data_IF_761729779978
#
_entry.id   IF_761729779978
#
_cell.length_a   1.000
_cell.length_b   1.000
_cell.length_c   1.000
_cell.angle_alpha   90.00
_cell.angle_beta   90.00
_cell.angle_gamma   90.00
#
_symmetry.space_group_name_H-M   'P 1'
#
loop_
_entity.id
_entity.type
_entity.pdbx_description
1 polymer ?
#
# COMPACT_ATOMS: atom_id res chain seq x y z
N UNK A 1 -37.98 8.10 -2.99
CA UNK A 1 -37.08 8.13 -4.73
C UNK A 1 -35.86 8.54 -4.50
N UNK A 2 -36.36 10.13 -3.85
CA UNK A 2 -34.56 10.76 -4.56
C UNK A 2 -33.16 10.24 -3.64
N UNK A 3 -33.35 9.51 -2.73
CA UNK A 3 -32.30 8.76 -2.16
C UNK A 3 -31.80 7.65 -2.92
N UNK A 4 -32.53 7.08 -3.82
CA UNK A 4 -32.14 5.99 -4.80
C UNK A 4 -31.33 6.41 -6.01
N UNK A 5 -32.06 7.86 -6.43
CA UNK A 5 -31.24 8.37 -7.50
C UNK A 5 -30.06 9.02 -7.35
N UNK A 6 -29.99 9.79 -6.31
CA UNK A 6 -28.54 9.99 -5.38
C UNK A 6 -27.51 8.75 -5.24
N UNK A 7 -27.84 7.71 -5.16
CA UNK A 7 -27.25 6.67 -5.60
C UNK A 7 -26.88 5.82 -6.31
N UNK A 8 -27.30 6.43 -7.48
CA UNK A 8 -27.12 5.43 -8.75
C UNK A 8 -25.34 5.88 -9.14
N UNK A 9 -25.08 7.04 -9.00
CA UNK A 9 -23.26 7.43 -9.54
C UNK A 9 -22.87 6.42 -8.61
N UNK A 10 -22.65 6.41 -7.44
CA UNK A 10 -21.89 5.63 -6.36
C UNK A 10 -22.20 4.24 -6.90
N UNK A 11 -23.16 3.81 -7.43
CA UNK A 11 -23.16 2.34 -7.45
C UNK A 11 -22.92 2.08 -8.91
N UNK A 12 -23.07 2.55 -9.87
CA UNK A 12 -22.11 2.66 -11.01
C UNK A 12 -20.57 2.37 -10.80
N UNK A 13 -20.09 3.46 -10.00
CA UNK A 13 -18.73 3.60 -10.00
C UNK A 13 -17.78 2.28 -9.23
N UNK A 14 -18.72 2.04 -8.18
CA UNK A 14 -18.55 0.35 -7.19
C UNK A 14 -18.66 -1.02 -8.03
N UNK A 15 -19.47 -0.81 -8.72
CA UNK A 15 -19.58 -1.98 -9.41
C UNK A 15 -18.81 -2.05 -11.33
N UNK A 16 -18.64 -0.66 -11.40
CA UNK A 16 -18.04 -0.77 -12.46
C UNK A 16 -16.38 -1.04 -12.89
N UNK A 17 -16.00 -0.25 -11.50
CA UNK A 17 -14.42 0.26 -11.10
C UNK A 17 -14.29 -0.41 -9.80
N UNK A 18 -14.67 -1.87 -9.30
CA UNK A 18 -14.39 -2.17 -8.19
C UNK A 18 -13.22 -2.24 -7.88
N UNK A 19 -11.72 -2.82 -8.76
CA UNK A 19 -10.52 -3.33 -8.80
C UNK A 19 -9.97 -1.75 -8.78
N UNK A 20 -10.75 -0.94 -9.30
CA UNK A 20 -9.60 0.56 -9.59
C UNK A 20 -9.61 1.23 -7.86
N UNK A 21 -10.67 0.76 -7.68
CA UNK A 21 -11.47 2.10 -6.53
C UNK A 21 -10.45 0.83 -5.13
N UNK A 22 -10.46 0.06 -5.40
CA UNK A 22 -9.85 -1.15 -4.19
C UNK A 22 -7.98 -0.79 -4.65
N UNK A 23 -7.14 -0.48 -5.32
CA UNK A 23 -6.23 0.28 -5.77
C UNK A 23 -5.86 1.68 -4.79
N UNK A 24 -7.04 2.13 -5.20
CA UNK A 24 -6.78 3.61 -4.27
C UNK A 24 -6.90 3.54 -2.52
N UNK A 25 -7.15 1.90 -2.17
CA UNK A 25 -6.58 1.99 -0.67
C UNK A 25 -5.47 1.39 -0.08
N UNK A 26 -4.61 1.20 -1.32
CA UNK A 26 -2.87 0.53 -1.29
C UNK A 26 -2.18 0.86 0.00
N UNK A 27 -2.65 2.35 0.70
CA UNK A 27 -2.05 3.00 1.84
C UNK A 27 -1.02 4.50 0.95
N UNK A 28 -1.59 4.73 0.18
CA UNK A 28 -0.77 6.06 -0.42
C UNK A 28 -1.11 7.08 0.53
N UNK A 29 -0.47 7.54 1.66
CA UNK A 29 -0.44 8.30 2.59
C UNK A 29 -0.72 9.40 1.69
N UNK A 30 0.61 10.23 0.93
CA UNK A 30 0.27 11.37 0.26
C UNK A 30 -1.25 11.65 0.07
N UNK A 31 -1.86 10.26 -1.86
CA UNK A 31 -3.01 10.45 -1.63
C UNK A 31 -4.67 10.64 -0.39
N UNK A 32 -4.19 10.00 0.29
CA UNK A 32 -5.08 10.80 2.12
C UNK A 32 -4.95 11.67 1.85
N UNK A 33 -3.76 12.42 2.41
CA UNK A 33 -3.56 13.25 2.72
C UNK A 33 -3.94 15.19 1.58
N UNK A 34 -4.10 14.26 0.46
CA UNK A 34 -4.44 15.25 -0.96
C UNK A 34 -5.41 15.27 -0.50
N UNK A 35 -6.39 14.25 -0.29
CA UNK A 35 -7.46 14.11 -0.39
C UNK A 35 -8.28 14.52 1.01
N UNK A 36 -8.52 14.49 2.07
CA UNK A 36 -8.49 15.29 3.16
C UNK A 36 -8.04 16.99 3.08
N UNK A 37 -7.41 17.58 2.05
CA UNK A 37 -7.20 18.92 2.08
C UNK A 37 -8.33 19.53 1.06
N UNK A 38 -8.57 18.59 -0.17
CA UNK A 38 -9.98 18.56 -0.99
C UNK A 38 -11.17 17.93 -0.02
N UNK A 39 -11.26 17.89 1.10
CA UNK A 39 -12.19 17.49 2.02
C UNK A 39 -12.36 18.61 2.76
N UNK A 40 -11.23 19.81 3.56
CA UNK A 40 -11.02 20.83 3.78
C UNK A 40 -11.85 21.86 3.20
N UNK A 41 -11.27 21.72 1.78
CA UNK A 41 -11.77 23.10 1.03
C UNK A 41 -13.40 23.13 0.91
N UNK A 42 -13.63 21.83 0.41
CA UNK A 42 -15.06 21.72 0.54
C UNK A 42 -15.91 22.29 1.74
N UNK A 43 -15.41 21.66 2.95
CA UNK A 43 -16.06 22.20 4.25
C UNK A 43 -15.98 23.45 4.07
N UNK A 44 -14.69 23.97 4.40
CA UNK A 44 -14.31 25.75 4.32
C UNK A 44 -15.03 26.46 3.46
N UNK A 45 -15.53 26.33 2.61
CA UNK A 45 -16.71 27.03 1.51
C UNK A 45 -17.95 27.11 1.79
N UNK A 46 -18.42 26.20 2.78
CA UNK A 46 -19.79 25.99 3.48
C UNK A 46 -19.55 27.19 4.46
N UNK A 47 -18.81 27.78 4.97
CA UNK A 47 -18.62 28.46 5.92
C UNK A 47 -19.49 30.05 5.49
N UNK A 48 -19.31 29.98 4.33
CA UNK A 48 -19.49 31.74 3.76
C UNK A 48 -21.20 31.35 3.22
N UNK A 49 -21.39 30.45 3.49
CA UNK A 49 -22.87 30.24 2.70
C UNK A 49 -24.05 30.74 4.25
N UNK A 50 -24.52 31.66 4.11
CA UNK A 50 -25.37 31.78 5.42
C UNK A 50 -26.77 31.07 4.68
N UNK A 51 -27.15 30.11 5.58
CA UNK A 51 -28.19 29.01 5.53
C UNK A 51 -29.24 29.02 5.82
N UNK A 52 -29.67 30.66 5.72
CA UNK A 52 -31.21 30.75 6.24
C UNK A 52 -32.72 29.96 5.26
N UNK A 53 -31.88 29.31 4.30
CA UNK A 53 -32.45 28.63 3.33
C UNK A 53 -34.16 27.13 4.00
N UNK A 54 -34.83 27.84 3.46
CA UNK A 54 -35.93 26.73 4.01
C UNK A 54 -36.37 25.96 2.60
N UNK A 55 -35.37 25.51 1.77
CA UNK A 55 -35.41 24.90 0.42
C UNK A 55 -35.08 23.30 0.62
N UNK A 56 -36.34 22.69 0.21
CA UNK A 56 -36.01 21.17 0.38
C UNK A 56 -35.42 20.57 -1.15
N UNK A 57 -34.59 19.97 -0.92
CA UNK A 57 -34.16 18.90 -1.79
C UNK A 57 -34.86 18.51 -3.11
N UNK A 58 -34.30 19.10 -4.44
CA UNK A 58 -34.99 18.50 -5.59
C UNK A 58 -34.41 17.13 -6.02
N UNK A 59 -34.79 17.07 -7.56
CA UNK A 59 -33.99 15.67 -8.14
C UNK A 59 -32.72 16.18 -8.73
N UNK A 60 -32.59 17.44 -9.03
CA UNK A 60 -31.08 17.87 -9.52
C UNK A 60 -30.46 18.25 -8.63
N UNK A 61 -31.04 18.11 -7.25
CA UNK A 61 -30.21 18.66 -5.61
C UNK A 61 -29.42 17.05 -5.98
N UNK A 62 -30.29 16.04 -6.02
CA UNK A 62 -30.61 14.64 -5.07
C UNK A 62 -28.91 14.12 -6.56
N UNK A 63 -29.14 14.78 -7.78
CA UNK A 63 -28.27 13.97 -8.55
C UNK A 63 -26.94 14.47 -8.11
N UNK A 64 -26.78 15.53 -7.89
CA UNK A 64 -25.50 16.69 -7.60
C UNK A 64 -25.40 15.92 -6.25
N UNK A 65 -25.88 15.45 -5.49
CA UNK A 65 -25.23 15.35 -4.47
C UNK A 65 -24.78 14.18 -4.28
N UNK A 66 -25.41 12.87 -5.16
CA UNK A 66 -25.51 11.74 -5.32
C UNK A 66 -23.02 11.66 -5.95
N UNK A 67 -23.19 12.74 -7.34
CA UNK A 67 -21.81 12.90 -7.84
C UNK A 67 -20.61 13.25 -6.68
N UNK A 68 -21.34 13.87 -5.87
CA UNK A 68 -20.56 14.35 -4.87
C UNK A 68 -20.06 12.69 -3.77
N UNK A 69 -21.08 12.06 -3.78
CA UNK A 69 -20.97 10.50 -3.19
C UNK A 69 -20.17 9.88 -3.56
N UNK A 70 -19.96 9.92 -5.14
CA UNK A 70 -19.40 9.38 -6.05
C UNK A 70 -18.04 9.81 -6.15
N UNK A 71 -17.51 10.35 -5.82
CA UNK A 71 -15.88 11.31 -6.08
C UNK A 71 -15.80 10.82 -4.76
N UNK A 72 -16.81 10.34 -3.50
CA UNK A 72 -16.04 10.36 -1.99
C UNK A 72 -15.68 9.26 -1.88
N UNK A 73 -15.53 7.83 -2.83
CA UNK A 73 -15.44 6.68 -2.78
C UNK A 73 -13.56 6.76 -2.62
N UNK A 74 -13.05 8.44 -3.52
CA UNK A 74 -11.30 8.26 -2.66
C UNK A 74 -11.35 8.58 -1.11
N UNK A 75 -9.89 7.44 -0.83
CA UNK A 75 -9.64 7.07 0.32
C UNK A 75 -9.04 8.99 0.81
N UNK A 76 -9.49 8.93 2.10
CA UNK A 76 -9.34 10.82 2.57
C UNK A 76 -10.35 11.47 2.07
N UNK A 77 -10.84 11.55 1.02
CA UNK A 77 -12.49 12.09 1.08
C UNK A 77 -13.26 11.73 2.09
N UNK A 78 -13.74 12.76 2.88
CA UNK A 78 -15.20 12.49 4.01
C UNK A 78 -16.31 12.84 3.17
N UNK A 79 -17.36 11.26 3.03
CA UNK A 79 -18.26 11.11 2.40
C UNK A 79 -19.62 12.09 2.69
N UNK A 80 -19.61 11.97 3.78
CA UNK A 80 -20.77 12.93 4.98
C UNK A 80 -20.18 14.37 4.81
N UNK A 81 -18.79 14.56 4.79
CA UNK A 81 -18.14 16.05 4.55
C UNK A 81 -18.68 16.34 3.41
N UNK A 82 -18.96 15.96 2.32
CA UNK A 82 -19.06 16.26 0.44
C UNK A 82 -19.97 16.23 0.51
N UNK A 83 -20.76 15.15 0.56
CA UNK A 83 -22.29 15.24 0.20
C UNK A 83 -23.42 16.61 1.20
N UNK A 84 -23.02 16.66 2.15
CA UNK A 84 -23.23 17.70 3.08
C UNK A 84 -23.29 19.48 2.63
N UNK A 85 -21.67 19.12 2.23
CA UNK A 85 -21.40 20.09 1.74
C UNK A 85 -21.90 20.84 0.37
N UNK A 86 -22.02 19.80 -0.12
CA UNK A 86 -22.71 20.08 -1.75
C UNK A 86 -24.43 20.36 -1.44
N UNK A 87 -24.77 19.65 -0.71
CA UNK A 87 -26.02 20.35 -0.44
C UNK A 87 -26.37 21.80 -0.52
N UNK A 88 -25.33 22.12 1.18
CA UNK A 88 -25.56 23.02 1.86
C UNK A 88 -24.96 24.15 0.60
N UNK A 89 -23.73 24.25 -0.20
CA UNK A 89 -24.10 25.00 -1.71
C UNK A 89 -24.86 24.94 -2.61
N UNK A 90 -26.04 24.28 -2.33
CA UNK A 90 -26.91 24.35 -3.56
C UNK A 90 -27.84 24.73 -2.64
N UNK A 91 -27.70 25.48 -1.48
CA UNK A 91 -28.79 26.38 -0.35
C UNK A 91 -30.10 25.41 -0.13
N UNK A 92 -29.88 23.76 0.02
CA UNK A 92 -30.79 23.16 1.07
C UNK A 92 -30.36 23.84 2.19
N UNK A 93 -31.68 23.44 3.04
CA UNK A 93 -31.69 23.36 4.56
C UNK A 93 -30.88 22.46 5.01
N UNK A 94 -29.92 23.07 6.35
CA UNK A 94 -29.00 21.90 7.01
C UNK A 94 -29.20 20.95 7.62
N UNK A 95 -30.44 20.58 8.27
CA UNK A 95 -31.44 19.70 8.89
C UNK A 95 -31.73 18.74 7.66
N UNK A 96 -31.99 19.01 6.56
CA UNK A 96 -32.36 18.36 5.34
C UNK A 96 -31.40 17.86 5.04
N UNK A 97 -29.98 18.85 4.80
CA UNK A 97 -29.58 18.09 4.14
C UNK A 97 -28.12 17.01 4.57
N UNK A 98 -28.63 17.29 6.26
CA UNK A 98 -27.55 15.83 7.26
C UNK A 98 -28.54 14.63 7.00
N UNK A 99 -29.54 14.98 7.24
CA UNK A 99 -30.61 14.04 7.13
C UNK A 99 -30.50 12.99 5.83
N UNK A 100 -30.20 13.97 4.56
CA UNK A 100 -30.66 13.20 2.89
C UNK A 100 -29.30 12.32 3.20
N UNK A 101 -28.11 12.96 3.77
CA UNK A 101 -26.60 12.44 3.67
C UNK A 101 -26.93 11.28 4.25
N UNK A 102 -27.25 11.34 5.43
CA UNK A 102 -26.98 9.69 6.68
C UNK A 102 -27.91 8.48 5.77
N UNK A 103 -28.92 9.26 5.11
CA UNK A 103 -30.08 8.34 4.59
C UNK A 103 -29.77 7.44 3.41
N UNK A 104 -29.10 8.12 2.89
CA UNK A 104 -28.30 8.47 1.10
C UNK A 104 -27.46 6.79 1.55
N UNK A 105 -26.38 7.21 1.93
CA UNK A 105 -25.56 5.87 2.43
C UNK A 105 -25.75 4.42 2.62
N UNK A 106 -26.83 4.42 3.35
CA UNK A 106 -27.87 3.24 3.62
C UNK A 106 -27.65 2.47 2.16
N UNK A 107 -28.30 2.68 1.33
CA UNK A 107 -28.42 2.56 -0.13
C UNK A 107 -27.17 1.54 -0.79
N UNK A 108 -26.02 2.00 -0.46
CA UNK A 108 -24.40 1.41 -1.17
C UNK A 108 -24.12 0.12 -0.12
N UNK A 109 -24.27 0.53 1.29
CA UNK A 109 -23.90 -0.43 2.32
C UNK A 109 -24.98 -1.76 1.97
N UNK A 110 -26.53 -1.47 2.30
CA UNK A 110 -26.63 -2.59 1.88
C UNK A 110 -26.62 -3.09 0.67
N UNK A 111 -26.29 -2.32 -0.46
CA UNK A 111 -26.21 -3.06 -1.99
C UNK A 111 -24.88 -3.70 -1.52
N UNK A 112 -23.39 -3.34 -1.13
CA UNK A 112 -22.58 -4.41 -0.70
C UNK A 112 -22.83 -5.29 0.23
N UNK A 113 -23.17 -5.05 0.93
CA UNK A 113 -24.22 -6.50 2.37
C UNK A 113 -24.67 -7.45 1.18
N UNK A 114 -25.29 -7.25 0.40
CA UNK A 114 -26.08 -8.29 -0.40
C UNK A 114 -25.05 -9.02 -1.35
N UNK A 115 -24.52 -8.09 -2.03
CA UNK A 115 -23.23 -8.10 -2.95
C UNK A 115 -22.32 -9.47 -2.54
N UNK A 116 -21.79 -9.04 -1.07
CA UNK A 116 -20.81 -9.66 -0.40
C UNK A 116 -21.45 -11.24 0.25
N UNK A 117 -22.80 -11.12 0.26
CA UNK A 117 -23.71 -12.39 1.07
C UNK A 117 -23.55 -13.72 0.06
N UNK A 118 -24.09 -12.91 -1.28
CA UNK A 118 -24.01 -13.89 -2.31
C UNK A 118 -22.83 -14.36 -2.62
N UNK A 119 -21.58 -13.28 -2.96
CA UNK A 119 -20.53 -14.12 -3.42
C UNK A 119 -20.20 -14.93 -1.99
N UNK A 120 -20.19 -14.88 -0.85
CA UNK A 120 -19.98 -15.60 0.64
C UNK A 120 -20.41 -16.83 0.27
N UNK A 121 -22.00 -17.10 -0.14
CA UNK A 121 -22.84 -18.55 -0.36
C UNK A 121 -21.99 -19.15 -1.63
N UNK A 122 -21.27 -18.93 -2.25
CA UNK A 122 -20.68 -19.88 -3.32
C UNK A 122 -19.34 -20.16 -2.95
N UNK A 123 -18.73 -19.62 -1.61
CA UNK A 123 -17.46 -19.80 -1.30
C UNK A 123 -17.33 -20.88 -0.41
N UNK A 124 -18.82 -20.70 0.42
CA UNK A 124 -19.07 -21.38 2.01
C UNK A 124 -19.42 -23.14 1.41
N UNK A 125 -19.83 -23.28 0.46
CA UNK A 125 -19.58 -24.93 -0.13
C UNK A 125 -18.55 -25.67 0.22
N UNK A 126 -17.59 -25.43 0.48
CA UNK A 126 -16.30 -26.20 0.15
C UNK A 126 -15.47 -26.00 1.73
N UNK A 127 -15.86 -25.02 2.51
CA UNK A 127 -15.23 -25.50 4.04
C UNK A 127 -16.49 -25.03 5.49
N UNK A 128 -16.93 -26.53 5.73
CA UNK A 128 -17.70 -26.91 6.86
C UNK A 128 -16.60 -25.90 8.05
N UNK A 129 -16.93 -25.51 8.47
CA UNK A 129 -16.99 -24.30 10.40
C UNK A 129 -17.64 -23.05 9.92
N UNK A 130 -18.70 -22.94 9.65
CA UNK A 130 -19.37 -21.55 10.71
C UNK A 130 -19.69 -21.24 11.99
N UNK A 131 -18.74 -21.03 12.28
CA UNK A 131 -19.64 -20.41 14.16
C UNK A 131 -19.51 -18.88 13.43
N UNK A 132 -21.00 -19.16 13.35
CA UNK A 132 -21.73 -17.35 12.89
C UNK A 132 -22.17 -16.71 13.88
N UNK A 133 -21.47 -17.44 15.42
CA UNK A 133 -21.81 -16.64 16.44
C UNK A 133 -21.05 -16.86 17.54
N UNK A 134 -19.85 -16.28 16.81
CA UNK A 134 -18.49 -15.73 18.08
C UNK A 134 -18.96 -14.60 18.80
N UNK A 135 -18.87 -14.63 20.52
CA UNK A 135 -19.28 -13.43 20.75
C UNK A 135 -18.63 -12.37 20.88
N UNK A 136 -17.42 -11.99 20.11
CA UNK A 136 -16.17 -11.17 19.15
C UNK A 136 -17.66 -10.32 18.30
N UNK A 137 -18.42 -10.77 17.41
CA UNK A 137 -19.17 -10.31 16.56
C UNK A 137 -20.63 -9.69 17.36
N UNK A 138 -20.93 -10.41 18.43
CA UNK A 138 -22.23 -9.52 19.37
C UNK A 138 -21.68 -8.29 19.71
N UNK A 139 -20.55 -8.49 20.28
CA UNK A 139 -19.73 -7.19 21.05
C UNK A 139 -19.56 -6.21 20.27
N UNK A 140 -18.68 -6.84 19.40
CA UNK A 140 -18.60 -5.51 18.12
C UNK A 140 -19.82 -5.03 17.50
N UNK A 141 -20.94 -5.70 17.31
CA UNK A 141 -22.15 -4.82 16.36
C UNK A 141 -22.80 -3.85 17.94
N UNK A 142 -22.66 -4.39 19.29
CA UNK A 142 -23.34 -3.49 20.13
C UNK A 142 -22.69 -2.28 20.15
N UNK A 143 -21.00 -2.73 20.23
CA UNK A 143 -20.29 -1.28 20.26
C UNK A 143 -20.44 -0.62 18.87
N UNK A 144 -19.97 -0.97 17.46
CA UNK A 144 -20.92 -0.31 16.92
C UNK A 144 -22.19 0.74 16.94
N UNK A 145 -22.81 -0.05 17.20
CA UNK A 145 -24.51 0.60 17.13
C UNK A 145 -24.68 1.78 18.32
N UNK A 146 -23.81 1.42 20.02
CA UNK A 146 -23.43 2.79 20.66
C UNK A 146 -22.68 3.64 19.81
N UNK A 147 -21.69 3.15 19.62
CA UNK A 147 -20.59 4.40 19.24
C UNK A 147 -21.16 5.14 17.78
N UNK A 148 -21.66 4.82 17.14
CA UNK A 148 -22.12 5.14 15.86
C UNK A 148 -24.04 6.27 16.04
N UNK A 149 -24.72 5.78 17.15
CA UNK A 149 -25.75 6.41 17.34
C UNK A 149 -25.07 7.89 18.18
N UNK A 150 -24.36 7.86 19.00
CA UNK A 150 -23.48 8.48 19.66
C UNK A 150 -23.03 10.08 18.35
N UNK A 151 -21.97 9.61 17.64
CA UNK A 151 -21.41 9.98 16.65
C UNK A 151 -22.69 10.76 15.34
N UNK A 152 -23.83 10.06 15.08
CA UNK A 152 -24.74 10.60 14.31
C UNK A 152 -25.10 11.97 15.21
N UNK A 153 -25.70 11.54 16.77
CA UNK A 153 -26.11 12.71 17.76
C UNK A 153 -24.90 14.11 17.82
N UNK A 154 -23.85 13.83 18.03
CA UNK A 154 -22.54 14.92 17.84
C UNK A 154 -22.77 15.73 16.64
N UNK A 155 -22.70 15.03 15.02
CA UNK A 155 -22.75 15.49 13.99
C UNK A 155 -23.71 16.22 13.24
N UNK A 156 -24.68 15.96 13.78
CA UNK A 156 -26.23 16.74 13.38
C UNK A 156 -26.39 17.55 14.42
N UNK A 157 -25.53 17.86 15.73
CA UNK A 157 -25.84 19.17 16.40
C UNK A 157 -24.63 20.11 15.81
N UNK A 158 -23.49 20.22 15.19
CA UNK A 158 -22.30 20.11 14.78
C UNK A 158 -22.42 21.17 13.01
N UNK A 159 -23.26 20.15 12.39
CA UNK A 159 -24.23 20.89 11.32
C UNK A 159 -24.83 21.97 11.90
N UNK A 160 -25.76 22.02 12.49
CA UNK A 160 -27.05 23.02 13.22
C UNK A 160 -26.36 24.03 13.67
N UNK A 161 -25.22 23.40 14.17
CA UNK A 161 -24.60 24.86 14.60
C UNK A 161 -23.73 26.16 13.93
N UNK A 162 -23.64 25.22 12.62
CA UNK A 162 -22.67 25.63 11.30
C UNK A 162 -21.57 25.69 11.93
N UNK A 163 -20.78 24.79 13.13
CA UNK A 163 -19.44 24.11 13.50
C UNK A 163 -18.67 23.51 12.30
N UNK A 164 -18.88 23.40 11.09
CA UNK A 164 -18.26 22.57 9.98
C UNK A 164 -16.80 23.11 10.12
N UNK A 165 -16.39 24.55 10.37
CA UNK A 165 -15.36 25.25 10.13
C UNK A 165 -14.01 24.33 10.94
N UNK A 166 -14.73 23.90 12.08
CA UNK A 166 -13.25 23.05 13.06
C UNK A 166 -13.15 22.07 12.58
N UNK A 167 -14.18 21.20 11.13
CA UNK A 167 -14.05 20.23 10.76
C UNK A 167 -12.32 20.21 9.49
N UNK A 168 -13.15 21.39 8.92
CA UNK A 168 -12.21 22.17 7.93
C UNK A 168 -10.68 22.43 8.22
N UNK A 169 -10.46 22.73 9.54
CA UNK A 169 -9.10 23.41 10.14
C UNK A 169 -8.48 21.46 10.19
N UNK A 170 -9.09 20.78 11.03
CA UNK A 170 -8.69 19.41 11.38
C UNK A 170 -8.34 18.46 10.49
N UNK A 171 -9.32 19.11 8.80
CA UNK A 171 -9.32 17.97 7.91
C UNK A 171 -7.55 18.66 7.04
N UNK A 172 -7.61 20.13 7.24
CA UNK A 172 -6.42 20.98 6.83
C UNK A 172 -5.03 20.48 7.56
N UNK A 173 -5.02 20.51 8.70
CA UNK A 173 -4.17 19.87 9.92
C UNK A 173 -3.50 18.17 9.58
N UNK A 174 -4.13 17.67 9.54
CA UNK A 174 -4.19 15.58 9.19
C UNK A 174 -3.74 15.70 7.82
N UNK A 175 -4.02 16.96 6.67
CA UNK A 175 -3.76 16.21 5.32
C UNK A 175 -2.84 16.74 4.95
N UNK A 176 -2.21 17.71 5.74
CA UNK A 176 -0.84 18.28 5.51
C UNK A 176 1.04 17.36 6.12
N UNK A 177 -0.06 17.03 7.23
CA UNK A 177 0.93 16.41 8.24
C UNK A 177 0.65 14.68 7.67
N UNK A 178 0.16 14.18 6.66
CA UNK A 178 0.13 13.17 6.19
C UNK A 178 0.88 13.25 4.83
N UNK A 179 0.56 14.46 4.00
CA UNK A 179 1.60 14.64 2.98
C UNK A 179 2.95 14.66 3.86
N UNK A 180 3.10 15.46 4.18
CA UNK A 180 4.67 15.74 4.91
C UNK A 180 5.35 14.01 5.56
N UNK A 181 4.48 13.27 5.65
CA UNK A 181 5.15 12.38 6.68
C UNK A 181 5.36 11.26 5.37
N UNK A 182 4.19 11.04 4.37
CA UNK A 182 4.03 10.21 3.49
C UNK A 182 5.01 10.64 2.10
N UNK A 183 5.44 11.68 1.66
CA UNK A 183 6.30 12.51 0.78
C UNK A 183 8.20 11.64 1.66
N UNK A 184 8.18 12.54 2.98
CA UNK A 184 9.43 11.68 3.77
C UNK A 184 9.38 10.27 3.58
N UNK A 185 8.78 9.57 3.92
CA UNK A 185 8.90 7.80 3.55
C UNK A 185 8.78 7.22 2.38
N UNK A 186 8.89 7.99 1.61
CA UNK A 186 8.85 7.20 0.19
C UNK A 186 10.56 6.98 -0.39
N UNK A 187 11.19 7.87 0.30
CA UNK A 187 12.64 7.28 0.61
C UNK A 187 12.97 6.66 1.88
N UNK A 188 12.19 5.62 2.95
CA UNK A 188 12.86 5.35 4.01
C UNK A 188 12.87 4.04 3.23
N UNK A 189 14.36 3.22 3.83
CA UNK A 189 14.32 1.38 3.48
C UNK A 189 13.85 0.90 4.63
N UNK A 190 13.43 -0.13 3.85
CA UNK A 190 12.33 -0.87 5.18
C UNK A 190 13.67 -1.53 5.85
N UNK A 191 13.38 -1.65 6.88
CA UNK A 191 14.45 -2.42 8.19
C UNK A 191 13.43 -3.26 9.23
N UNK A 192 14.25 -3.85 9.93
CA UNK A 192 13.96 -4.75 11.19
C UNK A 192 14.48 -4.83 12.33
N UNK A 193 13.94 -5.03 13.23
CA UNK A 193 15.07 -4.72 14.58
C UNK A 193 15.70 -6.59 14.60
N UNK A 194 17.17 -6.77 14.10
CA UNK A 194 17.18 -8.05 14.40
C UNK A 194 17.08 -8.58 16.02
N UNK A 195 16.55 -9.95 16.13
CA UNK A 195 16.35 -10.51 17.34
C UNK A 195 17.18 -10.77 17.85
N UNK A 196 18.79 -10.78 17.68
CA UNK A 196 19.90 -11.05 18.23
C UNK A 196 21.25 -9.80 17.89
N UNK A 197 21.86 -9.42 18.79
CA UNK A 197 22.91 -8.71 17.89
C UNK A 197 23.81 -9.13 16.94
N UNK A 198 24.46 -8.19 16.11
CA UNK A 198 24.89 -8.64 14.75
C UNK A 198 26.34 -9.51 15.21
N UNK A 199 26.94 -8.80 16.10
CA UNK A 199 28.29 -9.85 16.91
C UNK A 199 27.84 -11.35 17.39
N UNK A 200 26.41 -11.63 17.89
CA UNK A 200 26.58 -12.90 18.43
C UNK A 200 25.96 -13.51 17.22
N UNK A 201 24.88 -12.88 15.70
CA UNK A 201 24.60 -13.37 14.56
C UNK A 201 25.85 -14.45 13.78
N UNK A 202 27.21 -12.95 13.76
CA UNK A 202 28.61 -13.62 13.40
C UNK A 202 28.92 -15.01 13.61
N UNK A 203 28.88 -15.14 15.33
CA UNK A 203 29.43 -16.23 15.78
C UNK A 203 28.42 -17.62 15.53
N UNK A 204 27.43 -17.30 15.72
CA UNK A 204 26.93 -18.41 15.25
C UNK A 204 27.01 -18.65 13.64
N UNK A 205 27.32 -17.74 12.95
CA UNK A 205 27.30 -18.33 11.26
C UNK A 205 28.92 -18.65 11.21
N UNK A 206 29.32 -18.60 12.07
CA UNK A 206 31.01 -18.97 11.78
C UNK A 206 30.94 -20.36 12.30
N UNK A 207 30.25 -20.84 13.77
CA UNK A 207 30.39 -21.96 14.11
C UNK A 207 29.31 -23.10 13.73
N UNK A 208 28.62 -22.27 12.60
CA UNK A 208 27.94 -23.65 12.01
C UNK A 208 28.50 -24.07 10.34
N UNK A 209 28.06 -25.45 10.13
CA UNK A 209 28.34 -25.88 8.77
C UNK A 209 27.15 -25.12 7.21
N UNK A 210 27.64 -24.95 6.37
CA UNK A 210 26.92 -25.04 5.31
C UNK A 210 26.07 -26.91 4.84
N UNK A 211 24.65 -26.64 4.47
CA UNK A 211 24.71 -28.08 4.03
C UNK A 211 25.13 -28.81 2.76
N UNK A 212 25.60 -29.66 3.06
CA UNK A 212 26.37 -30.68 2.34
C UNK A 212 25.42 -30.73 0.85
N UNK A 213 25.88 -29.46 -0.10
CA UNK A 213 25.69 -29.07 -1.65
C UNK A 213 26.41 -30.78 -2.34
N UNK A 214 25.31 -31.21 -2.99
CA UNK A 214 26.07 -32.40 -3.95
C UNK A 214 27.03 -31.87 -4.84
N UNK A 215 27.81 -32.75 -5.23
CA UNK A 215 28.85 -32.59 -5.84
C UNK A 215 29.04 -31.96 -6.94
N UNK A 216 27.73 -32.39 -7.27
CA UNK A 216 27.63 -31.32 -9.26
C UNK A 216 28.11 -30.11 -9.11
N UNK A 217 28.12 -29.06 -8.12
CA UNK A 217 28.39 -27.91 -7.93
C UNK A 217 29.78 -27.50 -7.55
N UNK A 218 30.57 -27.97 -8.04
CA UNK A 218 31.98 -27.54 -7.82
C UNK A 218 32.99 -26.88 -8.81
N UNK A 219 32.13 -26.77 -10.13
CA UNK A 219 32.65 -26.43 -11.24
C UNK A 219 32.57 -25.05 -11.54
N UNK A 220 31.15 -24.14 -10.66
CA UNK A 220 30.81 -23.27 -10.76
C UNK A 220 31.87 -22.08 -10.57
N UNK A 221 32.40 -20.95 -11.55
CA UNK A 221 33.33 -20.27 -11.56
C UNK A 221 32.12 -18.84 -11.60
N UNK A 222 32.48 -18.05 -10.33
CA UNK A 222 31.98 -16.78 -10.18
C UNK A 222 32.93 -15.61 -11.02
N UNK A 223 32.11 -14.84 -11.40
CA UNK A 223 32.69 -13.43 -12.48
C UNK A 223 32.09 -12.05 -11.69
N UNK A 224 32.96 -11.31 -11.38
CA UNK A 224 33.05 -9.77 -11.38
C UNK A 224 32.28 -8.94 -12.13
N UNK A 225 30.74 -8.66 -11.44
CA UNK A 225 29.84 -7.76 -13.15
C UNK A 225 30.50 -6.69 -13.30
N UNK A 226 31.53 -6.08 -12.41
CA UNK A 226 32.26 -5.14 -12.99
C UNK A 226 33.11 -5.16 -14.25
N UNK A 227 33.79 -6.41 -13.86
CA UNK A 227 34.47 -6.52 -15.01
C UNK A 227 33.56 -7.45 -16.16
N UNK A 228 32.54 -7.78 -16.08
CA UNK A 228 32.02 -8.08 -17.18
C UNK A 228 31.26 -7.08 -18.23
N UNK A 229 30.88 -6.51 -17.13
CA UNK A 229 30.48 -5.13 -18.40
C UNK A 229 30.33 -4.03 -17.31
N UNK A 230 31.06 -3.10 -17.84
CA UNK A 230 31.28 -1.77 -17.14
C UNK A 230 29.90 -0.41 -17.25
N UNK A 231 28.80 -1.22 -17.57
CA UNK A 231 27.20 -0.40 -17.65
C UNK A 231 26.50 -0.55 -16.46
N UNK A 232 27.08 -2.04 -15.49
CA UNK A 232 26.40 -2.07 -14.41
C UNK A 232 26.37 -1.41 -13.55
N UNK A 233 25.36 -0.19 -12.70
CA UNK A 233 25.49 0.10 -11.41
C UNK A 233 25.70 -0.45 -9.95
N UNK A 234 26.40 -0.46 -9.25
CA UNK A 234 26.67 -1.17 -7.93
C UNK A 234 26.04 -0.34 -7.13
N UNK A 235 25.14 -0.73 -6.54
CA UNK A 235 24.74 0.00 -5.10
C UNK A 235 24.35 -1.62 -3.83
N UNK A 236 25.66 -2.36 -3.67
CA UNK A 236 25.37 -3.43 -3.11
C UNK A 236 24.88 -3.01 -1.08
N UNK A 237 23.62 -3.40 -0.97
CA UNK A 237 23.17 -2.81 0.03
C UNK A 237 23.87 -3.60 1.27
N UNK A 238 24.29 -4.81 1.61
CA UNK A 238 24.81 -5.38 2.39
C UNK A 238 26.42 -5.05 2.55
N UNK A 239 26.97 -4.51 1.42
CA UNK A 239 28.62 -3.49 1.80
C UNK A 239 28.39 -2.00 2.52
N UNK A 240 27.21 -1.97 3.07
CA UNK A 240 26.55 -0.78 3.88
C UNK A 240 25.74 -0.93 4.54
N UNK A 241 25.30 0.24 5.84
CA UNK A 241 24.00 0.12 6.56
C UNK A 241 22.79 0.02 6.02
N UNK A 242 22.68 0.63 4.49
CA UNK A 242 21.58 0.65 3.98
C UNK A 242 20.59 -0.82 3.36
N UNK A 243 20.20 -1.45 4.56
CA UNK A 243 19.71 -2.58 4.39
C UNK A 243 18.69 -3.30 5.47
N UNK A 244 17.86 -4.19 5.15
CA UNK A 244 17.30 -4.56 6.20
C UNK A 244 17.17 -5.09 7.56
N UNK A 245 18.49 -4.91 7.84
CA UNK A 245 19.08 -5.29 9.45
C UNK A 245 20.20 -4.15 9.49
N UNK A 246 20.08 -2.97 9.03
CA UNK A 246 21.11 -1.81 9.08
C UNK A 246 22.47 -2.39 10.12
N UNK A 247 23.11 -3.16 9.22
CA UNK A 247 24.44 -3.11 9.29
C UNK A 247 25.14 -4.15 8.08
N UNK A 248 26.47 -3.65 8.39
CA UNK A 248 27.00 -4.19 7.01
C UNK A 248 27.54 -5.92 7.44
N UNK A 249 27.32 -6.36 6.20
CA UNK A 249 28.10 -7.94 6.12
C UNK A 249 29.01 -8.04 5.28
N UNK A 250 29.21 -7.38 4.29
CA UNK A 250 29.99 -7.64 3.36
C UNK A 250 31.45 -6.24 3.28
N UNK A 251 32.77 -6.59 3.27
CA UNK A 251 33.84 -5.86 3.36
C UNK A 251 33.64 -4.60 2.16
N UNK A 252 33.45 -5.64 1.25
CA UNK A 252 33.37 -4.28 -0.41
C UNK A 252 32.49 -4.62 -1.03
N UNK A 253 32.04 -3.40 -1.88
CA UNK A 253 30.95 -3.48 -3.02
C UNK A 253 31.30 -3.91 -4.06
N UNK A 254 31.70 -5.29 -4.22
CA UNK A 254 31.68 -6.15 -5.01
C UNK A 254 30.54 -7.01 -5.60
N UNK A 255 29.88 -7.03 -6.56
CA UNK A 255 29.09 -8.02 -7.09
C UNK A 255 29.76 -9.59 -7.57
N UNK A 256 29.21 -10.52 -7.55
CA UNK A 256 30.20 -11.61 -8.08
C UNK A 256 28.58 -12.53 -8.30
N UNK A 257 28.55 -13.19 -9.64
CA UNK A 257 27.49 -14.00 -10.70
C UNK A 257 28.20 -14.99 -10.93
N UNK A 258 27.61 -16.15 -11.28
CA UNK A 258 28.01 -17.71 -11.64
C UNK A 258 28.02 -16.97 -13.61
N UNK A 259 29.23 -17.78 -13.91
CA UNK A 259 29.65 -17.39 -15.15
C UNK A 259 28.44 -18.22 -16.24
N UNK A 260 28.06 -19.08 -15.61
CA UNK A 260 26.71 -19.94 -16.55
C UNK A 260 25.60 -19.07 -17.21
N UNK A 261 25.20 -18.12 -15.66
CA UNK A 261 24.16 -17.53 -15.97
C UNK A 261 24.17 -15.79 -16.33
N UNK A 262 25.74 -15.29 -16.80
CA UNK A 262 25.88 -14.44 -16.71
C UNK A 262 25.72 -13.84 -18.23
N UNK A 263 25.24 -14.69 -18.98
CA UNK A 263 25.27 -14.48 -20.35
C UNK A 263 23.54 -13.64 -20.63
N UNK A 264 22.74 -14.35 -20.04
CA UNK A 264 21.53 -14.34 -20.07
C UNK A 264 21.28 -12.71 -18.98
N UNK A 265 21.83 -12.66 -18.36
CA UNK A 265 22.16 -11.04 -17.67
C UNK A 265 22.30 -10.10 -17.99
N UNK A 266 23.76 -10.30 -19.28
CA UNK A 266 23.75 -9.44 -20.57
C UNK A 266 22.53 -9.68 -21.01
N UNK A 267 22.14 -10.36 -21.40
CA UNK A 267 20.85 -10.28 -23.25
C UNK A 267 19.83 -8.98 -22.00
N UNK A 268 19.11 -9.46 -20.87
CA UNK A 268 18.31 -8.69 -20.20
C UNK A 268 19.04 -7.43 -20.02
N UNK A 269 20.23 -7.45 -19.55
CA UNK A 269 20.16 -5.97 -19.65
C UNK A 269 20.12 -4.95 -20.89
N UNK A 270 20.20 -5.67 -22.27
CA UNK A 270 20.55 -5.40 -23.56
C UNK A 270 18.85 -5.16 -24.08
N UNK A 271 17.90 -5.31 -23.71
CA UNK A 271 16.61 -5.68 -23.77
C UNK A 271 15.84 -4.72 -23.18
N UNK A 272 16.45 -4.47 -21.38
CA UNK A 272 15.92 -3.27 -20.97
C UNK A 272 16.75 -1.85 -21.72
N UNK A 273 17.71 -1.97 -21.91
CA UNK A 273 18.34 -0.55 -22.51
C UNK A 273 17.57 0.01 -23.77
N UNK A 274 17.13 -1.08 -24.60
CA UNK A 274 16.14 -0.69 -25.60
C UNK A 274 14.79 0.02 -25.37
N UNK A 275 14.63 -0.39 -24.07
CA UNK A 275 13.15 0.21 -23.36
C UNK A 275 13.68 1.50 -22.31
N UNK A 276 14.96 1.89 -22.41
CA UNK A 276 15.65 3.33 -21.91
C UNK A 276 15.96 2.77 -20.27
N UNK A 277 16.29 1.37 -19.90
CA UNK A 277 16.17 1.27 -18.57
C UNK A 277 17.65 0.96 -18.19
N UNK A 278 18.64 1.00 -17.50
CA UNK A 278 19.80 0.70 -17.00
C UNK A 278 19.30 -0.28 -15.84
N UNK A 279 20.27 -1.19 -15.32
CA UNK A 279 20.12 -2.29 -14.18
C UNK A 279 21.14 -1.39 -12.92
N UNK A 280 20.79 -1.30 -11.47
CA UNK A 280 21.51 -1.30 -10.53
C UNK A 280 21.85 -2.50 -9.91
N UNK A 281 22.69 -3.19 -9.30
CA UNK A 281 22.85 -4.25 -8.96
C UNK A 281 22.93 -4.51 -6.78
N UNK A 282 22.06 -4.46 -5.90
CA UNK A 282 21.73 -4.43 -4.96
C UNK A 282 22.58 -5.60 -4.00
N UNK A 283 21.99 -6.75 -4.94
CA UNK A 283 23.36 -7.79 -4.25
C UNK A 283 22.98 -9.17 -5.32
N UNK A 284 24.34 -9.94 -5.41
CA UNK A 284 24.72 -11.29 -6.37
C UNK A 284 25.12 -12.22 -4.95
N UNK A 285 26.13 -12.95 -5.75
CA UNK A 285 26.73 -13.47 -4.77
C UNK A 285 26.49 -13.55 -3.06
N UNK A 286 25.70 -14.13 -2.39
CA UNK A 286 25.46 -14.08 -1.18
C UNK A 286 26.32 -15.20 -0.41
N UNK A 287 27.51 -15.14 0.58
CA UNK A 287 27.87 -16.24 1.32
C UNK A 287 26.79 -16.68 2.29
N UNK A 288 27.35 -18.41 2.01
CA UNK A 288 25.97 -18.78 3.35
C UNK A 288 26.25 -18.33 4.26
N UNK A 289 27.09 -18.18 4.81
CA UNK A 289 27.13 -17.53 6.48
C UNK A 289 26.12 -16.26 6.59
N UNK A 290 26.03 -15.59 5.78
CA UNK A 290 25.45 -14.32 5.57
C UNK A 290 24.01 -14.57 5.64
N UNK A 291 23.35 -15.50 4.57
CA UNK A 291 21.99 -15.97 4.88
C UNK A 291 22.10 -16.79 5.87
N UNK A 292 22.46 -17.43 6.92
CA UNK A 292 22.57 -17.66 8.10
C UNK A 292 22.58 -16.06 9.17
N UNK A 293 23.15 -15.96 9.04
CA UNK A 293 22.71 -14.69 9.33
C UNK A 293 21.70 -14.00 9.72
N UNK A 294 20.78 -13.95 8.33
CA UNK A 294 19.80 -13.01 8.21
C UNK A 294 18.76 -13.94 8.42
N UNK A 295 18.89 -15.49 8.32
CA UNK A 295 17.85 -16.06 9.37
C UNK A 295 17.57 -16.34 10.55
N UNK A 296 18.58 -16.30 11.26
CA UNK A 296 18.74 -16.33 12.91
C UNK A 296 18.80 -14.72 13.19
N UNK A 297 18.88 -13.77 12.43
CA UNK A 297 18.19 -12.31 13.40
C UNK A 297 16.99 -12.35 12.81
N UNK A 298 16.54 -12.66 11.51
CA UNK A 298 15.05 -12.44 11.24
C UNK A 298 13.65 -13.02 12.67
N UNK A 299 13.07 -11.91 12.70
CA UNK A 299 11.62 -12.28 13.86
C UNK A 299 10.61 -13.29 12.87
N UNK A 300 10.21 -14.43 14.20
CA UNK A 300 9.65 -16.03 13.35
C UNK A 300 8.49 -15.57 12.47
N UNK A 301 7.76 -14.32 12.68
CA UNK A 301 7.15 -14.01 11.48
C UNK A 301 7.46 -13.25 10.48
N UNK A 302 8.27 -13.06 10.37
CA UNK A 302 8.89 -12.60 9.17
C UNK A 302 10.03 -13.47 8.31
N UNK A 303 9.98 -14.30 8.92
CA UNK A 303 10.97 -15.54 8.39
C UNK A 303 10.94 -16.27 7.05
N UNK A 304 9.64 -16.07 6.64
CA UNK A 304 9.05 -16.63 5.09
C UNK A 304 9.55 -15.66 3.79
N UNK A 305 10.29 -14.57 4.62
CA UNK A 305 10.49 -13.24 3.45
C UNK A 305 12.21 -13.74 3.11
N UNK A 306 12.92 -14.63 4.20
CA UNK A 306 14.08 -15.16 4.17
C UNK A 306 14.68 -16.43 3.62
N UNK A 307 15.64 -16.99 3.25
CA UNK A 307 15.65 -17.95 2.74
C UNK A 307 16.33 -18.99 3.95
N UNK A 308 15.66 -20.05 3.92
CA UNK A 308 15.88 -20.89 4.89
C UNK A 308 17.61 -21.54 4.68
N UNK A 309 18.44 -21.45 5.77
CA UNK A 309 19.87 -21.48 5.16
C UNK A 309 20.36 -23.35 5.34
N UNK A 310 19.14 -24.28 5.46
CA UNK A 310 19.33 -25.45 5.83
C UNK A 310 19.02 -26.32 4.25
N UNK A 311 18.32 -25.19 3.68
CA UNK A 311 17.98 -26.00 1.92
C UNK A 311 18.98 -24.93 1.76
N UNK A 312 19.85 -23.85 1.51
CA UNK A 312 20.48 -22.61 0.82
C UNK A 312 19.82 -21.88 -0.15
N UNK A 313 20.31 -20.81 0.08
CA UNK A 313 19.47 -19.91 -1.33
C UNK A 313 20.44 -19.66 -2.75
N UNK A 314 19.69 -19.43 -3.60
CA UNK A 314 20.28 -19.52 -5.57
C UNK A 314 21.22 -18.30 -5.04
N UNK A 315 21.21 -17.07 -4.30
CA UNK A 315 22.54 -16.01 -4.14
C UNK A 315 23.38 -17.17 -3.51
N UNK A 316 23.65 -18.43 -2.84
CA UNK A 316 24.76 -18.95 -2.23
C UNK A 316 25.41 -19.66 -3.19
N UNK A 317 25.01 -19.61 -4.88
CA UNK A 317 25.07 -20.64 -5.70
C UNK A 317 25.87 -19.11 -6.67
N UNK A 318 25.33 -18.39 -6.37
CA UNK A 318 25.59 -17.08 -8.02
C UNK A 318 24.52 -16.96 -8.47
N UNK A 319 24.06 -18.01 -8.57
CA UNK A 319 22.72 -17.94 -9.85
C UNK A 319 21.38 -16.61 -9.18
N UNK A 320 21.43 -16.23 -8.43
CA UNK A 320 20.44 -15.35 -8.15
C UNK A 320 20.76 -13.96 -7.97
N UNK A 321 20.50 -12.62 -8.27
CA UNK A 321 20.59 -11.61 -8.10
C UNK A 321 19.49 -10.34 -8.04
N UNK A 322 20.00 -9.42 -6.78
CA UNK A 322 18.50 -8.38 -7.25
C UNK A 322 19.25 -7.23 -7.55
N UNK A 323 18.24 -6.60 -8.48
CA UNK A 323 18.31 -5.84 -9.17
C UNK A 323 17.59 -4.52 -9.15
N UNK A 324 17.99 -3.52 -8.85
CA UNK A 324 16.47 -1.98 -9.42
C UNK A 324 17.32 -1.84 -10.80
N UNK A 325 16.11 -0.45 -11.13
CA UNK A 325 15.97 -0.12 -12.40
C UNK A 325 16.33 1.31 -12.18
N UNK A 326 16.98 2.14 -13.71
CA UNK A 326 17.05 3.56 -13.55
C UNK A 326 16.83 3.69 -15.20
N UNK A 327 16.72 4.99 -14.83
CA UNK A 327 16.82 5.70 -16.29
C UNK A 327 17.77 6.48 -16.97
N UNK A 328 18.05 6.02 -18.48
CA UNK A 328 19.50 5.45 -18.78
C UNK A 328 19.31 7.23 -19.14
N UNK A 329 18.46 8.20 -19.88
CA UNK A 329 19.05 9.46 -20.05
C UNK A 329 18.78 10.14 -18.73
N UNK A 330 17.98 9.93 -17.53
CA UNK A 330 18.33 10.83 -15.83
C UNK A 330 19.11 10.50 -15.73
N UNK A 331 19.63 9.51 -15.19
CA UNK A 331 20.45 8.50 -14.32
C UNK A 331 19.45 7.96 -12.74
N UNK A 332 18.06 8.61 -13.00
CA UNK A 332 17.48 8.50 -11.85
C UNK A 332 16.73 6.67 -11.65
N UNK A 333 16.73 6.48 -10.27
CA UNK A 333 16.00 5.16 -9.87
C UNK A 333 14.89 4.82 -10.09
N UNK A 334 14.39 3.68 -10.79
CA UNK A 334 12.94 3.96 -11.04
C UNK A 334 12.47 3.62 -9.66
N UNK A 335 11.48 4.22 -9.23
CA UNK A 335 10.65 3.67 -8.45
C UNK A 335 9.61 2.81 -8.43
N UNK A 336 9.56 1.38 -7.80
CA UNK A 336 9.39 0.08 -8.02
C UNK A 336 8.24 0.15 -6.54
N UNK A 337 7.16 -0.99 -6.86
CA UNK A 337 5.83 -1.02 -5.86
C UNK A 337 6.72 -1.22 -4.50
N UNK A 338 7.66 -1.69 -4.47
CA UNK A 338 8.42 -2.34 -3.01
C UNK A 338 9.57 -1.73 -2.80
N UNK A 339 10.28 -1.32 -1.99
CA UNK A 339 11.82 -0.84 -1.64
C UNK A 339 12.38 -2.39 -1.84
N UNK A 340 13.54 -2.00 -1.99
CA UNK A 340 14.61 -3.57 -1.67
C UNK A 340 14.59 -3.95 -0.54
N UNK A 341 14.47 -5.36 0.10
CA UNK A 341 14.22 -6.23 1.08
C UNK A 341 13.88 -5.56 1.57
N UNK A 342 12.20 -5.32 0.73
CA UNK A 342 10.91 -4.83 1.98
C UNK A 342 9.84 -5.99 1.90
N UNK A 343 10.26 -6.37 3.28
CA UNK A 343 9.35 -7.98 4.20
C UNK A 343 7.70 -7.31 4.34
N UNK A 344 7.14 -6.86 3.40
CA UNK A 344 5.52 -6.93 3.00
C UNK A 344 4.90 -7.42 1.99
N UNK A 345 3.34 -7.19 1.62
CA UNK A 345 2.62 -7.98 0.77
C UNK A 345 2.89 -7.28 -0.53
N UNK A 346 3.55 -6.10 -0.67
CA UNK A 346 4.17 -5.47 -1.83
C UNK A 346 5.51 -6.06 -2.64
N UNK A 347 6.29 -6.29 -1.52
CA UNK A 347 7.55 -7.09 -2.72
C UNK A 347 6.63 -8.60 -3.06
N UNK A 348 5.48 -8.92 -3.24
CA UNK A 348 4.88 -10.39 -4.61
C UNK A 348 4.52 -10.12 -5.32
N UNK A 349 5.22 -10.79 -6.70
CA UNK A 349 4.69 -10.29 -7.83
C UNK A 349 3.60 -10.11 -8.20
N UNK A 350 2.63 -10.50 -7.49
CA UNK A 350 1.26 -10.48 -7.80
C UNK A 350 0.42 -9.61 -6.78
N UNK A 351 1.08 -8.55 -6.56
CA UNK A 351 0.46 -7.34 -6.26
C UNK A 351 -0.06 -6.71 -6.63
N UNK A 352 -1.10 -6.44 -6.34
CA UNK A 352 -2.35 -5.54 -7.04
C UNK A 352 -2.22 -3.98 -7.12
N UNK A 353 -1.49 -3.50 -5.73
CA UNK A 353 -0.96 -2.01 -5.51
C UNK A 353 -0.09 -1.42 -6.22
N UNK A 354 -0.02 -0.17 -5.75
CA UNK A 354 0.62 0.81 -6.37
C UNK A 354 0.38 1.52 -7.62
N UNK A 355 1.35 2.67 -8.53
CA UNK A 355 0.81 2.56 -9.50
C UNK A 355 0.60 1.72 -10.78
N UNK A 356 -0.69 2.49 -11.68
CA UNK A 356 -0.14 1.91 -13.00
C UNK A 356 1.15 0.91 -13.55
N UNK A 357 1.62 2.68 -14.01
CA UNK A 357 3.27 2.40 -14.11
C UNK A 357 4.17 1.41 -13.19
N UNK A 358 3.76 1.62 -12.50
CA UNK A 358 5.03 0.75 -11.76
C UNK A 358 4.36 -0.84 -12.23
N UNK A 359 3.05 -1.20 -11.84
CA UNK A 359 3.11 -2.28 -12.27
C UNK A 359 3.08 -2.44 -13.67
N UNK A 360 3.37 -2.08 -14.76
CA UNK A 360 3.66 -1.89 -16.50
C UNK A 360 5.11 -2.34 -16.30
N UNK A 361 5.69 -1.74 -15.26
CA UNK A 361 7.50 -2.28 -15.49
C UNK A 361 7.71 -3.34 -14.71
N UNK A 362 6.95 -3.83 -13.68
CA UNK A 362 7.26 -5.10 -12.68
C UNK A 362 7.01 -6.37 -13.85
N UNK A 363 5.58 -6.01 -14.79
CA UNK A 363 5.17 -7.15 -15.44
C UNK A 363 6.30 -7.10 -16.80
#
# INVERSE_FOLDING_TARGET
>A
LKILISSIPVGVIGVLYEKEVESFFTGNIVLVGSMLLITSALLFFTYFKKNDSKKNISYTDAIIIGLAQALAILPGISRSGSTISMALLLNVNREKATKFSFLMVLVPIFGILILKSIKGFSEISETSNIYLFESSYIVGFFSALFSGVFACKIMLKIVKESKLIYFSAYCLLVGCIGIYFGSKNSNETFYITPVKEISELREISKNSNPPTLDSLDSHKKLIDLKKLNNEFQLDIRYASTNNFMRSKFYKNERAFFNVSAADRLIDAKNELKELGYGIIIYDAYRPWFVTKMFWEGTPENLKHFVANPENGSSHNKGCAIDIGLYDIETGESIDMISGYDEFTERAYPNYMGGSKKQRDIRD
#
